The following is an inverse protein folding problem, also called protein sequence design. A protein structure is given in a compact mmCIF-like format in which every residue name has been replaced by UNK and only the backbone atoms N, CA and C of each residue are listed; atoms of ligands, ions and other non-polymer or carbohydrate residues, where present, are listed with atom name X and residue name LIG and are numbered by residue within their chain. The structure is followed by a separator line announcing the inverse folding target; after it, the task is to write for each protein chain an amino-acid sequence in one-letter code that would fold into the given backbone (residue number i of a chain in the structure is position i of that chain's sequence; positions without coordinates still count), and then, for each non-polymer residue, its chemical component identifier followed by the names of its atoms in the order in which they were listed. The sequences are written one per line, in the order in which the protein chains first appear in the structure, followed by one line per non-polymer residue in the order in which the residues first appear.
data_IF_892666338976
#
_entry.id   IF_892666338976
#
_cell.length_a   1.000
_cell.length_b   1.000
_cell.length_c   1.000
_cell.angle_alpha   90.00
_cell.angle_beta   90.00
_cell.angle_gamma   90.00
#
_symmetry.space_group_name_H-M   'P 1'
#
loop_
_entity.id
_entity.type
_entity.pdbx_description
1 polymer ?
#
# COMPACT_ATOMS: atom_id res chain seq x y z
N UNK A 1 24.90 -14.79 7.21
CA UNK A 1 23.56 -14.23 7.93
C UNK A 1 22.71 -13.93 7.27
N UNK A 2 21.52 -14.61 7.76
CA UNK A 2 20.29 -13.78 6.60
C UNK A 2 19.40 -13.04 7.59
N UNK A 3 18.84 -11.58 6.97
CA UNK A 3 18.29 -10.72 7.27
C UNK A 3 17.12 -10.56 6.90
N UNK A 4 16.67 -11.39 5.77
CA UNK A 4 15.21 -11.51 5.07
C UNK A 4 13.92 -11.21 6.55
N UNK A 5 13.69 -11.60 7.40
CA UNK A 5 12.67 -11.14 8.30
C UNK A 5 12.91 -10.16 8.97
N UNK A 6 13.85 -9.56 9.23
CA UNK A 6 14.27 -8.33 10.15
C UNK A 6 14.37 -7.00 8.92
N UNK A 7 14.16 -7.39 7.55
CA UNK A 7 14.25 -6.03 6.84
C UNK A 7 12.81 -6.07 6.51
N UNK A 8 11.93 -7.28 6.55
CA UNK A 8 10.25 -6.78 6.27
C UNK A 8 9.66 -5.77 7.16
N UNK A 9 9.46 -4.72 7.06
CA UNK A 9 8.26 -3.59 7.61
C UNK A 9 7.34 -4.43 7.87
N UNK A 10 6.52 -4.39 8.91
CA UNK A 10 5.47 -5.22 9.57
C UNK A 10 5.02 -4.09 10.87
N UNK A 11 3.89 -3.71 10.44
CA UNK A 11 3.00 -2.68 11.05
C UNK A 11 1.17 -3.42 11.15
N UNK A 12 0.60 -3.05 12.79
CA UNK A 12 -0.51 -3.55 12.66
C UNK A 12 -1.33 -2.42 13.40
N UNK A 13 -2.77 -2.25 13.08
CA UNK A 13 -3.28 -1.49 13.80
C UNK A 13 -4.59 -2.15 13.64
N UNK A 14 -5.56 -1.29 14.75
CA UNK A 14 -7.07 -2.07 15.36
C UNK A 14 -7.74 -1.21 14.21
N UNK A 15 -8.29 -1.45 13.43
CA UNK A 15 -9.70 -0.51 13.01
C UNK A 15 -11.37 -0.69 13.44
N UNK A 16 -12.00 0.27 13.92
CA UNK A 16 -13.17 0.45 14.30
C UNK A 16 -14.23 0.12 13.04
N UNK A 17 -13.84 -0.93 12.46
CA UNK A 17 -15.23 -1.22 11.63
C UNK A 17 -15.18 -2.89 11.06
N UNK A 18 -15.93 -3.25 10.54
CA UNK A 18 -16.15 -4.88 10.32
C UNK A 18 -15.06 -5.00 9.17
N UNK A 19 -14.47 -6.33 8.72
CA UNK A 19 -13.43 -6.51 8.08
C UNK A 19 -13.70 -6.31 6.31
N UNK A 20 -14.85 -6.51 6.11
CA UNK A 20 -15.25 -5.81 4.81
C UNK A 20 -15.34 -4.54 4.74
N UNK A 21 -16.11 -3.49 5.58
CA UNK A 21 -15.85 -2.07 5.40
C UNK A 21 -14.20 -1.69 5.45
N UNK A 22 -13.57 -2.82 6.43
CA UNK A 22 -12.22 -1.80 6.36
C UNK A 22 -11.42 -2.51 5.18
N UNK A 23 -11.77 -3.49 4.41
CA UNK A 23 -11.08 -4.05 3.18
C UNK A 23 -11.85 -2.98 2.05
N UNK A 24 -12.68 -2.54 2.28
CA UNK A 24 -13.47 -1.51 1.07
C UNK A 24 -12.90 -0.03 1.38
N UNK A 25 -12.70 0.22 2.62
CA UNK A 25 -12.02 1.27 2.68
C UNK A 25 -10.55 1.82 2.15
N UNK A 26 -9.83 0.60 2.39
CA UNK A 26 -8.71 0.26 1.94
C UNK A 26 -8.51 0.16 0.51
N UNK A 27 -9.16 0.26 -0.54
CA UNK A 27 -9.13 -0.58 -1.83
C UNK A 27 -10.08 0.55 -2.85
N UNK A 28 -11.72 0.54 -2.27
CA UNK A 28 -12.15 1.33 -3.00
C UNK A 28 -12.10 2.83 -2.73
N UNK A 29 -11.71 3.21 -1.72
CA UNK A 29 -12.44 4.74 -1.14
C UNK A 29 -10.76 5.10 -0.51
N UNK A 30 -9.47 4.67 -1.81
CA UNK A 30 -8.35 4.62 -1.31
C UNK A 30 -8.00 6.31 -1.34
N UNK A 31 -8.68 6.98 -2.49
CA UNK A 31 -8.84 8.09 -2.78
C UNK A 31 -8.82 9.01 -2.04
N UNK A 32 -9.83 8.80 -0.90
CA UNK A 32 -10.37 9.60 -0.54
C UNK A 32 -9.56 9.72 0.90
N UNK A 33 -8.98 8.63 1.46
CA UNK A 33 -7.67 9.05 2.80
C UNK A 33 -6.30 9.09 2.03
N UNK A 34 -5.77 8.58 1.06
CA UNK A 34 -4.18 8.69 1.26
C UNK A 34 -3.80 10.16 0.60
N UNK A 35 -2.42 10.13 1.69
CA UNK A 35 -2.13 11.33 1.66
C UNK A 35 -1.30 12.03 0.49
N UNK A 36 -1.66 12.33 -0.79
CA UNK A 36 -1.12 12.40 -1.91
C UNK A 36 -0.06 13.22 -1.84
N UNK A 37 -0.14 14.52 -1.38
CA UNK A 37 0.32 15.36 -1.49
C UNK A 37 1.88 15.10 -0.71
N UNK A 38 1.67 14.12 0.41
CA UNK A 38 2.89 13.78 0.78
C UNK A 38 3.67 12.61 0.46
N UNK A 39 3.03 11.65 -0.10
CA UNK A 39 3.22 9.93 -0.01
C UNK A 39 2.90 9.95 -1.68
N UNK A 40 2.71 10.53 -2.42
CA UNK A 40 2.51 10.25 -3.85
C UNK A 40 3.97 10.80 -4.98
N UNK A 41 3.78 10.22 -6.38
CA UNK A 41 4.76 10.56 -7.10
C UNK A 41 4.78 12.10 -7.57
N UNK A 42 3.42 12.13 -8.00
CA UNK A 42 3.34 13.68 -8.43
C UNK A 42 3.32 14.81 -7.40
N UNK A 43 2.93 14.97 -5.90
CA UNK A 43 3.08 15.51 -5.43
C UNK A 43 1.72 16.44 -5.23
N UNK A 44 2.49 18.15 -5.40
CA UNK A 44 1.41 18.74 -5.47
C UNK A 44 0.95 18.99 -6.75
N UNK A 45 1.23 18.15 -7.90
CA UNK A 45 0.27 17.89 -9.01
C UNK A 45 -0.67 16.79 -8.93
N UNK A 46 -0.57 15.80 -7.89
CA UNK A 46 -1.52 14.61 -8.04
C UNK A 46 -3.06 15.02 -7.88
N UNK A 47 -4.02 14.12 -8.59
CA UNK A 47 -5.14 14.31 -8.50
C UNK A 47 -5.76 13.33 -8.20
N UNK A 48 -5.83 11.95 -7.99
CA UNK A 48 -6.04 10.55 -7.15
C UNK A 48 -5.47 9.75 -7.98
N UNK A 49 -5.53 8.73 -6.59
CA UNK A 49 -4.74 7.36 -6.57
C UNK A 49 -6.43 6.40 -6.28
N UNK A 50 -6.23 5.30 -7.47
CA UNK A 50 -7.46 4.65 -7.45
C UNK A 50 -6.93 3.01 -8.25
N UNK A 51 -8.01 1.68 -7.57
CA UNK A 51 -7.74 0.59 -8.20
C UNK A 51 -8.14 0.20 -9.45
N UNK A 52 -7.96 0.20 -10.34
CA UNK A 52 -8.58 -0.02 -11.64
C UNK A 52 -8.10 -1.64 -11.72
N UNK A 53 -9.01 -2.00 -13.08
CA UNK A 53 -8.82 -3.05 -13.77
C UNK A 53 -8.14 -2.98 -15.03
N UNK A 54 -6.59 -2.95 -15.48
CA UNK A 54 -6.42 -3.09 -16.64
C UNK A 54 -5.40 -4.48 -16.48
N UNK A 55 -6.49 -5.18 -17.23
CA UNK A 55 -5.83 -6.25 -17.23
C UNK A 55 -4.87 -7.08 -16.44
N UNK A 56 -5.72 -7.17 -15.21
CA UNK A 56 -5.86 -7.31 -14.03
C UNK A 56 -5.67 -6.13 -12.67
N UNK A 57 -5.74 -6.00 -11.80
CA UNK A 57 -6.11 -4.74 -10.75
C UNK A 57 -5.15 -4.15 -10.58
N UNK A 58 -4.41 -2.52 -10.60
CA UNK A 58 -3.74 -2.04 -10.63
C UNK A 58 -3.89 -0.94 -9.94
N UNK A 59 -2.67 -0.24 -9.00
CA UNK A 59 -2.82 0.87 -7.85
C UNK A 59 -2.40 2.03 -8.74
N UNK A 60 -3.39 3.01 -9.11
CA UNK A 60 -2.38 3.94 -10.36
C UNK A 60 -2.80 5.11 -9.81
N UNK A 61 -1.95 6.27 -9.86
CA UNK A 61 -2.19 7.84 -9.30
C UNK A 61 -1.89 8.54 -10.67
N UNK A 62 -3.07 9.58 -10.68
CA UNK A 62 -3.04 10.41 -11.45
C UNK A 62 -2.72 11.91 -11.31
N UNK A 63 -2.01 12.42 -12.26
CA UNK A 63 -1.77 14.20 -11.70
C UNK A 63 -2.70 14.95 -12.94
N UNK A 64 -3.00 16.20 -12.12
CA UNK A 64 -3.79 17.07 -12.78
C UNK A 64 -3.85 16.96 -14.20
N UNK A 65 -2.43 16.92 -14.65
CA UNK A 65 -2.32 17.30 -16.00
C UNK A 65 -2.69 16.01 -16.89
N UNK A 66 -3.44 15.12 -16.30
CA UNK A 66 -3.46 13.19 -17.07
C UNK A 66 -2.27 12.78 -17.04
N UNK A 67 -1.38 13.27 -16.30
CA UNK A 67 -0.06 11.90 -16.57
C UNK A 67 -0.40 11.14 -15.38
N UNK A 68 -0.11 9.61 -15.40
CA UNK A 68 0.15 8.82 -14.36
C UNK A 68 0.99 7.79 -13.98
N UNK A 69 0.82 7.11 -13.08
CA UNK A 69 1.87 6.03 -12.59
C UNK A 69 1.46 5.10 -12.23
N UNK A 70 1.84 3.83 -11.99
CA UNK A 70 1.51 2.37 -11.83
C UNK A 70 2.11 2.26 -10.18
N UNK A 71 1.76 1.88 -8.97
CA UNK A 71 2.32 1.79 -8.00
C UNK A 71 2.63 0.44 -7.67
N UNK A 72 1.99 -0.13 -8.43
CA UNK A 72 1.83 -1.84 -8.24
C UNK A 72 0.95 -2.82 -8.82
N UNK A 73 1.07 -4.11 -9.21
CA UNK A 73 -0.23 -4.61 -9.46
C UNK A 73 -0.60 -5.25 -8.80
N UNK A 74 -1.84 -6.06 -8.36
CA UNK A 74 -2.70 -6.70 -7.39
C UNK A 74 -2.01 -8.25 -7.50
N UNK A 75 -1.45 -9.08 -6.76
CA UNK A 75 -1.09 -10.69 -7.57
C UNK A 75 -1.82 -11.83 -6.52
N UNK A 76 -2.61 -11.24 -5.73
CA UNK A 76 -3.66 -12.02 -4.70
C UNK A 76 -4.59 -11.29 -4.10
N UNK A 77 -5.59 -11.59 -4.39
CA UNK A 77 -6.90 -11.24 -3.35
C UNK A 77 -8.39 -11.77 -3.12
N UNK A 78 -8.79 -11.56 -1.54
CA UNK A 78 -9.74 -11.90 -0.96
C UNK A 78 -10.40 -11.07 -0.31
N UNK A 79 -11.83 -11.01 -0.79
CA UNK A 79 -12.36 -9.73 -0.28
C UNK A 79 -12.36 -10.36 1.07
N UNK A 80 -12.17 -9.01 1.69
CA UNK A 80 -12.48 -8.88 3.38
C UNK A 80 -11.25 -9.75 4.24
N UNK A 81 -10.65 -10.03 3.63
CA UNK A 81 -9.17 -11.14 4.41
C UNK A 81 -7.96 -10.76 3.94
N UNK A 82 -7.56 -10.74 2.41
CA UNK A 82 -5.97 -10.72 2.31
C UNK A 82 -6.12 -9.89 1.02
N UNK A 83 -4.92 -9.30 0.73
CA UNK A 83 -4.70 -8.22 -0.57
C UNK A 83 -3.26 -8.46 -0.19
N UNK A 84 -2.60 -9.01 -1.92
CA UNK A 84 -1.16 -8.72 -2.06
C UNK A 84 -0.82 -7.98 -3.17
N UNK A 85 0.40 -7.21 -3.21
CA UNK A 85 0.29 -6.54 -4.62
C UNK A 85 1.86 -6.24 -4.61
N UNK A 86 2.86 -6.23 -6.16
CA UNK A 86 3.46 -5.21 -5.83
C UNK A 86 4.04 -3.90 -5.84
N UNK A 87 4.70 -3.43 -5.09
CA UNK A 87 4.36 -1.97 -4.72
C UNK A 87 5.99 -1.54 -5.25
N UNK A 88 5.81 -0.04 -6.54
CA UNK A 88 7.10 0.39 -6.67
C UNK A 88 6.55 1.98 -7.50
N UNK A 89 5.93 2.72 -6.46
CA UNK A 89 5.78 4.28 -6.93
C UNK A 89 6.77 4.38 -7.13
N UNK A 90 6.60 5.15 -8.58
CA UNK A 90 7.60 6.07 -9.62
C UNK A 90 8.92 5.17 -10.26
N UNK A 91 8.42 4.03 -10.16
CA UNK A 91 9.66 2.96 -10.53
C UNK A 91 8.60 2.07 -11.29
N UNK A 92 9.10 1.40 -12.06
CA UNK A 92 8.79 0.65 -13.38
C UNK A 92 8.86 -1.40 -12.30
N UNK A 93 7.88 -1.82 -13.26
CA UNK A 93 7.24 -3.11 -12.44
C UNK A 93 8.75 -3.71 -13.15
N UNK A 94 9.53 -3.84 -13.79
CA UNK A 94 11.06 -4.34 -14.27
C UNK A 94 12.15 -3.81 -13.20
N UNK A 95 12.10 -3.17 -12.21
CA UNK A 95 12.75 -2.95 -11.28
C UNK A 95 13.15 -4.00 -10.05
N UNK A 96 12.48 -5.07 -10.45
CA UNK A 96 12.78 -5.90 -8.93
C UNK A 96 11.74 -5.42 -7.70
N UNK A 97 10.49 -5.38 -8.13
CA UNK A 97 9.84 -4.22 -6.81
C UNK A 97 9.16 -5.18 -5.42
N UNK A 98 9.76 -4.48 -4.74
CA UNK A 98 8.96 -4.99 -3.41
C UNK A 98 7.35 -5.40 -3.62
N UNK A 99 7.33 -5.45 -2.85
CA UNK A 99 5.70 -6.19 -2.12
C UNK A 99 5.32 -5.67 -1.25
N UNK A 100 3.60 -5.91 -1.09
CA UNK A 100 3.27 -5.37 0.07
C UNK A 100 1.81 -6.41 0.34
N UNK A 101 1.64 -6.72 1.33
CA UNK A 101 0.83 -7.51 2.16
C UNK A 101 -0.06 -6.98 2.78
N UNK A 102 -1.57 -7.00 3.08
CA UNK A 102 -2.73 -6.60 4.25
C UNK A 102 -3.52 -7.89 4.09
N UNK A 103 -3.42 -7.98 5.39
CA UNK A 103 -4.35 -8.89 6.17
C UNK A 103 -5.66 -8.10 7.14
N UNK A 104 -6.60 -8.67 6.66
CA UNK A 104 -7.76 -8.07 7.59
C UNK A 104 -8.79 -9.39 8.42
N UNK A 105 -8.33 -9.22 9.93
CA UNK A 105 -9.17 -10.59 10.61
C UNK A 105 -10.27 -9.56 11.97
N UNK A 106 -11.48 -10.30 12.01
CA UNK A 106 -12.16 -9.68 12.68
C UNK A 106 -11.34 -10.13 14.19
N UNK A 107 -11.88 -8.79 14.99
CA UNK A 107 -11.36 -8.66 16.49
C UNK A 107 -12.19 -7.92 17.02
N UNK A 108 -12.84 -9.05 17.73
CA UNK A 108 -13.77 -8.16 18.78
C UNK A 108 -15.19 -7.74 17.65
N UNK A 109 -15.84 -6.37 17.60
CA UNK A 109 -16.33 -5.58 17.35
C UNK A 109 -15.47 -4.63 16.10
N UNK A 110 -14.35 -4.36 15.87
CA UNK A 110 -13.44 -4.36 14.98
C UNK A 110 -12.76 -5.16 13.83
N UNK A 111 -11.66 -5.03 13.24
CA UNK A 111 -10.71 -5.39 12.91
C UNK A 111 -9.37 -4.92 12.86
N UNK A 112 -8.51 -6.34 12.81
CA UNK A 112 -7.12 -5.76 13.32
C UNK A 112 -6.52 -6.35 11.78
N UNK A 113 -5.68 -5.02 11.58
CA UNK A 113 -5.35 -5.27 9.95
C UNK A 113 -3.42 -4.72 10.22
N UNK A 114 -2.87 -6.28 9.19
CA UNK A 114 -1.26 -5.82 9.20
C UNK A 114 -1.17 -6.03 8.07
N UNK A 115 -0.07 -4.97 8.16
CA UNK A 115 0.54 -4.92 6.95
C UNK A 115 2.11 -5.24 6.72
N UNK A 116 2.59 -6.26 5.90
CA UNK A 116 3.63 -6.34 5.60
C UNK A 116 4.50 -6.26 4.35
N UNK A 117 5.48 -5.51 4.36
CA UNK A 117 5.80 -4.62 3.14
C UNK A 117 7.40 -5.66 3.39
N UNK A 118 7.72 -6.19 1.88
CA UNK A 118 8.81 -7.27 1.57
C UNK A 118 9.21 -7.05 0.67
N UNK A 119 10.60 -8.08 0.46
CA UNK A 119 11.36 -8.14 -0.66
C UNK A 119 12.66 -7.09 -0.77
N UNK A 120 13.07 -6.22 0.05
CA UNK A 120 14.02 -5.26 0.14
C UNK A 120 15.47 -6.11 -0.06
N UNK A 121 15.24 -7.52 -0.14
CA UNK A 121 16.88 -7.90 -0.19
C UNK A 121 17.10 -8.15 -1.87
N UNK A 122 16.12 -8.52 -2.66
CA UNK A 122 15.74 -8.36 -4.22
C UNK A 122 15.74 -6.85 -4.78
N UNK A 123 15.33 -6.11 -4.30
CA UNK A 123 15.55 -4.84 -4.16
C UNK A 123 16.38 -4.09 -4.61
N UNK A 124 16.84 -3.11 -5.64
CA UNK A 124 17.90 -2.24 -5.97
C UNK A 124 18.64 -1.65 -4.54
N UNK A 125 19.73 -1.68 -4.71
CA UNK A 125 20.23 -0.17 -3.64
C UNK A 125 19.95 0.72 -3.17
N UNK A 126 19.07 1.54 -4.20
CA UNK A 126 18.47 2.71 -4.12
C UNK A 126 17.00 2.46 -3.89
N UNK A 127 16.20 1.32 -3.89
CA UNK A 127 15.01 0.99 -3.22
C UNK A 127 14.92 0.40 -1.73
N UNK A 128 16.52 -0.26 -1.69
CA UNK A 128 16.96 -0.64 -0.04
C UNK A 128 17.44 0.65 0.65
N UNK A 129 17.75 1.38 0.16
CA UNK A 129 18.08 2.42 0.93
C UNK A 129 16.77 3.38 1.22
N UNK A 130 15.66 3.78 1.22
CA UNK A 130 14.44 3.89 0.72
C UNK A 130 13.34 3.40 2.18
N UNK A 131 13.95 2.41 2.44
CA UNK A 131 13.71 1.45 3.36
C UNK A 131 13.28 2.26 4.55
N UNK A 132 13.44 2.85 5.58
CA UNK A 132 13.43 3.89 6.66
C UNK A 132 12.58 4.78 6.24
N UNK A 133 12.32 5.32 4.98
CA UNK A 133 11.50 6.28 4.80
C UNK A 133 9.96 5.21 4.74
N UNK A 134 10.03 4.50 3.80
CA UNK A 134 8.44 3.51 3.98
C UNK A 134 8.53 3.08 5.99
N UNK A 135 9.50 3.01 6.54
CA UNK A 135 8.98 2.26 8.13
C UNK A 135 8.36 3.37 8.46
N UNK A 136 8.92 4.65 8.31
CA UNK A 136 8.23 6.00 9.27
C UNK A 136 6.74 6.30 8.57
N UNK A 137 6.70 6.05 7.28
CA UNK A 137 6.00 6.73 6.47
C UNK A 137 4.22 6.41 6.26
N UNK A 138 4.54 4.53 6.45
CA UNK A 138 3.89 3.88 6.91
C UNK A 138 2.59 4.13 8.06
N UNK A 139 3.72 4.43 8.99
CA UNK A 139 2.76 4.67 10.07
C UNK A 139 1.92 5.95 10.11
N UNK A 140 2.61 6.95 9.15
CA UNK A 140 1.37 8.07 9.29
C UNK A 140 0.09 7.96 8.48
N UNK A 141 0.36 7.11 6.87
CA UNK A 141 -0.30 6.51 6.17
C UNK A 141 -1.24 6.18 6.85
N UNK A 142 -1.28 4.37 7.81
CA UNK A 142 -1.95 3.57 8.52
C UNK A 142 -2.74 4.70 9.36
N UNK A 143 -2.48 5.78 9.68
CA UNK A 143 -3.28 6.34 10.64
C UNK A 143 -4.13 6.92 10.24
N UNK A 144 -3.97 7.47 8.81
CA UNK A 144 -5.01 8.31 8.07
C UNK A 144 -5.66 7.32 7.70
N UNK A 145 -5.32 6.13 7.11
CA UNK A 145 -6.54 4.73 6.58
C UNK A 145 -7.83 4.41 8.03
N UNK A 146 -7.35 4.51 9.65
CA UNK A 146 -7.65 4.29 10.42
C UNK A 146 -8.50 5.11 10.92
N UNK A 147 -8.19 6.32 10.76
CA UNK A 147 -9.53 7.52 10.63
C UNK A 147 -10.37 7.26 10.07
N UNK A 148 -10.51 6.83 8.85
CA UNK A 148 -11.22 7.01 7.73
C UNK A 148 -12.37 6.04 8.09
N UNK A 149 -11.57 4.45 8.12
CA UNK A 149 -12.60 3.17 8.56
C UNK A 149 -13.68 3.90 9.62
#
# INVERSE_FOLDING_TARGET
MTVTATETIRKEIFVDASPETAFRVFTEQIAEWWPLGKYGTFLEQADSVVFEDRDGWALVERAKDGRETVWGEVLDYEFSSRLRMTWHPGRSADEMPTEIELTFAADGDGTTVVLEHRGWERASDEVRTARAGYDAGWNEVLETYRNAS
#
